data_IF_284361279665
#
_entry.id   IF_284361279665
#
_cell.length_a   1.000
_cell.length_b   1.000
_cell.length_c   1.000
_cell.angle_alpha   90.00
_cell.angle_beta   90.00
_cell.angle_gamma   90.00
#
_symmetry.space_group_name_H-M   'P 1'
#
loop_
_entity.id
_entity.type
_entity.pdbx_description
1 polymer ?
#
# COMPACT_ATOMS: atom_id res chain seq x y z
N UNK A 1 6.35 -22.05 -14.88
CA UNK A 1 4.98 -22.97 -14.50
C UNK A 1 5.63 -24.43 -14.73
N UNK A 2 5.98 -25.15 -15.10
CA UNK A 2 6.35 -26.28 -14.55
C UNK A 2 7.01 -26.40 -13.21
N UNK A 3 7.77 -25.84 -12.42
CA UNK A 3 8.28 -25.45 -11.05
C UNK A 3 7.16 -25.66 -9.95
N UNK A 4 5.90 -25.03 -10.42
CA UNK A 4 4.91 -24.56 -9.34
C UNK A 4 4.20 -26.08 -9.23
N UNK A 5 4.01 -26.31 -10.54
CA UNK A 5 2.91 -28.05 -10.83
C UNK A 5 3.81 -28.75 -9.53
N UNK A 6 5.07 -28.93 -10.10
CA UNK A 6 5.59 -30.32 -9.45
C UNK A 6 5.61 -29.94 -7.64
N UNK A 7 6.21 -28.78 -7.19
CA UNK A 7 5.83 -28.34 -5.56
C UNK A 7 4.60 -28.92 -5.08
N UNK A 8 3.03 -29.01 -6.10
CA UNK A 8 2.04 -29.07 -5.67
C UNK A 8 1.47 -30.51 -5.67
N UNK A 9 2.33 -31.33 -6.52
CA UNK A 9 2.21 -32.60 -6.81
C UNK A 9 2.96 -33.18 -5.38
N UNK A 10 4.27 -32.92 -5.02
CA UNK A 10 4.97 -33.31 -3.59
C UNK A 10 4.29 -32.93 -2.14
N UNK A 11 3.44 -31.55 -2.10
CA UNK A 11 2.50 -31.55 -1.08
C UNK A 11 1.37 -32.05 -1.24
N UNK A 12 1.02 -32.77 -2.31
CA UNK A 12 -0.32 -33.71 -2.39
C UNK A 12 0.40 -35.15 -1.70
N UNK A 13 1.26 -35.55 -2.31
CA UNK A 13 1.94 -36.82 -1.43
C UNK A 13 1.71 -36.64 0.02
N UNK A 14 2.51 -35.68 0.94
CA UNK A 14 2.40 -35.52 1.97
C UNK A 14 1.33 -35.64 2.51
N UNK A 15 0.31 -34.56 2.10
CA UNK A 15 -1.28 -34.52 2.71
C UNK A 15 -1.46 -35.99 2.85
N UNK A 16 -1.41 -37.11 1.58
CA UNK A 16 -2.04 -38.38 2.01
C UNK A 16 -1.42 -39.19 2.99
N UNK A 17 -0.52 -39.02 3.46
CA UNK A 17 0.27 -39.81 4.72
C UNK A 17 -0.28 -39.13 6.33
N UNK A 18 -0.75 -37.81 6.28
CA UNK A 18 -0.87 -37.45 7.43
C UNK A 18 -2.54 -37.96 8.09
N UNK A 19 -1.88 -38.06 9.46
CA UNK A 19 -3.87 -38.51 10.14
C UNK A 19 -4.75 -37.95 9.71
N UNK A 20 -6.22 -38.49 9.65
CA UNK A 20 -7.03 -36.96 9.37
C UNK A 20 -7.73 -35.94 10.23
N UNK A 21 -6.95 -36.47 11.71
CA UNK A 21 -6.88 -35.60 12.58
C UNK A 21 -5.92 -34.05 12.50
N UNK A 22 -5.33 -33.98 11.67
CA UNK A 22 -4.01 -33.30 11.09
C UNK A 22 -4.47 -32.59 10.01
N UNK A 23 -5.08 -33.09 9.30
CA UNK A 23 -5.82 -32.49 7.88
C UNK A 23 -6.35 -31.11 8.03
N UNK A 24 -7.55 -30.94 9.25
CA UNK A 24 -8.06 -29.97 9.86
C UNK A 24 -6.97 -28.65 10.04
N UNK A 25 -6.08 -29.38 11.33
CA UNK A 25 -4.35 -28.17 11.35
C UNK A 25 -4.00 -27.51 10.08
N UNK A 26 -3.49 -28.69 9.03
CA UNK A 26 -2.99 -27.92 8.00
C UNK A 26 -3.72 -26.92 7.02
N UNK A 27 -5.69 -27.17 7.37
CA UNK A 27 -6.75 -26.44 6.65
C UNK A 27 -6.41 -24.86 7.42
N UNK A 28 -6.18 -25.13 8.63
CA UNK A 28 -6.83 -23.69 9.65
C UNK A 28 -5.02 -22.69 8.72
N UNK A 29 -4.08 -23.21 8.59
CA UNK A 29 -2.68 -22.84 8.20
C UNK A 29 -2.65 -21.89 6.85
N UNK A 30 -3.56 -23.39 5.98
CA UNK A 30 -3.59 -22.57 4.44
C UNK A 30 -4.47 -21.49 4.94
N UNK A 31 -5.87 -21.52 5.55
CA UNK A 31 -6.61 -19.65 6.08
C UNK A 31 -6.01 -19.34 6.23
N UNK A 32 -5.00 -19.26 6.93
CA UNK A 32 -4.33 -18.50 7.68
C UNK A 32 -3.16 -17.46 6.59
N UNK A 33 -2.33 -18.27 6.01
CA UNK A 33 -1.75 -17.87 4.86
C UNK A 33 -2.53 -16.95 4.03
N UNK A 34 -3.90 -17.30 3.23
CA UNK A 34 -4.83 -16.62 2.77
C UNK A 34 -4.97 -15.42 3.01
N UNK A 35 -5.42 -15.74 4.64
CA UNK A 35 -5.25 -13.95 5.03
C UNK A 35 -4.60 -13.52 5.03
N UNK A 36 -3.39 -13.66 5.15
CA UNK A 36 -2.35 -13.05 5.16
C UNK A 36 -2.10 -11.99 3.78
N UNK A 37 -2.23 -12.73 2.66
CA UNK A 37 -1.89 -12.67 1.19
C UNK A 37 -3.49 -11.79 0.44
N UNK A 38 -4.33 -11.87 0.96
CA UNK A 38 -5.28 -11.14 0.78
C UNK A 38 -4.86 -9.78 1.16
N UNK A 39 -3.79 -9.05 0.38
CA UNK A 39 -3.47 -7.87 0.02
C UNK A 39 -4.64 -6.90 -0.62
N UNK A 40 -5.23 -6.28 0.75
CA UNK A 40 -5.81 -5.47 0.28
C UNK A 40 -5.22 -4.82 -1.36
N UNK A 41 -6.74 -4.51 -2.42
CA UNK A 41 -6.43 -4.05 -3.38
C UNK A 41 -6.22 -2.84 -2.92
N UNK A 42 -4.91 -1.78 -3.31
CA UNK A 42 -4.78 -0.64 -3.21
C UNK A 42 -5.79 0.14 -3.86
N UNK A 43 -6.63 0.91 -3.44
CA UNK A 43 -7.17 1.19 -4.81
C UNK A 43 -6.38 1.77 -5.73
N UNK A 44 -5.82 2.02 -6.70
CA UNK A 44 -5.05 3.24 -7.31
C UNK A 44 -5.65 3.85 -7.60
N UNK A 45 -6.14 4.93 -7.09
CA UNK A 45 -6.76 6.45 -6.94
C UNK A 45 -5.93 6.93 -7.71
N UNK A 46 -6.64 7.38 -9.22
CA UNK A 46 -6.15 8.41 -9.98
C UNK A 46 -6.23 9.40 -9.55
N UNK A 47 -5.29 10.23 -8.86
CA UNK A 47 -5.02 11.68 -8.16
C UNK A 47 -5.04 12.86 -9.54
N UNK A 48 -5.33 12.34 -10.70
CA UNK A 48 -5.20 13.52 -11.75
C UNK A 48 -6.20 14.37 -11.67
N UNK A 49 -5.62 15.62 -11.46
CA UNK A 49 -7.43 16.63 -11.27
C UNK A 49 -7.08 16.82 -9.76
N UNK A 50 -6.26 16.32 -8.77
CA UNK A 50 -6.97 16.61 -7.62
C UNK A 50 -6.57 18.41 -7.20
N UNK A 51 -5.66 19.03 -7.75
CA UNK A 51 -5.72 20.16 -7.55
C UNK A 51 -6.09 21.49 -8.67
N UNK A 52 -7.23 20.74 -9.28
CA UNK A 52 -7.69 21.53 -10.18
C UNK A 52 -8.81 22.40 -10.11
N UNK A 53 -8.74 23.50 -10.31
CA UNK A 53 -9.55 24.76 -9.85
C UNK A 53 -9.22 24.80 -8.49
N UNK A 54 -8.47 24.22 -7.51
CA UNK A 54 -7.92 24.85 -6.58
C UNK A 54 -7.12 26.08 -6.45
N UNK A 55 -6.39 26.67 -7.85
CA UNK A 55 -5.66 27.89 -7.79
C UNK A 55 -4.49 27.92 -8.11
N UNK A 56 -4.15 26.37 -8.09
CA UNK A 56 -2.78 26.57 -8.31
C UNK A 56 -2.34 26.73 -10.26
N UNK A 57 -3.53 26.72 -10.82
CA UNK A 57 -3.47 27.15 -12.37
C UNK A 57 -3.67 28.48 -12.46
N UNK A 58 -3.12 29.45 -11.20
CA UNK A 58 -2.97 31.04 -11.53
C UNK A 58 -1.20 31.09 -11.37
N UNK A 59 -0.72 29.95 -11.01
CA UNK A 59 0.72 30.31 -10.25
C UNK A 59 1.30 30.71 -11.66
N UNK A 60 1.67 31.55 -11.64
CA UNK A 60 2.62 31.91 -13.46
C UNK A 60 4.00 31.23 -12.80
N UNK A 61 4.69 31.69 -11.55
CA UNK A 61 5.50 31.45 -11.18
C UNK A 61 6.31 30.67 -10.48
N UNK A 62 6.18 29.37 -9.93
CA UNK A 62 6.30 28.60 -8.70
C UNK A 62 7.62 29.32 -7.81
N UNK A 63 8.68 29.41 -8.17
CA UNK A 63 9.82 29.80 -7.91
C UNK A 63 9.67 30.92 -6.80
N UNK A 64 8.58 31.81 -7.36
CA UNK A 64 8.87 33.58 -6.68
C UNK A 64 7.44 32.99 -5.72
N UNK A 65 6.62 32.52 -5.93
CA UNK A 65 5.25 31.99 -4.89
C UNK A 65 6.03 31.29 -3.57
N UNK A 66 7.05 30.42 -3.94
CA UNK A 66 7.31 29.48 -2.82
C UNK A 66 8.37 30.74 -2.22
N UNK A 67 9.29 31.61 -2.79
CA UNK A 67 10.11 31.96 -1.88
C UNK A 67 9.22 33.34 -1.57
N UNK A 68 7.94 34.07 -1.37
CA UNK A 68 7.23 34.53 -0.80
C UNK A 68 6.50 33.65 0.27
N UNK A 69 5.81 32.75 0.37
CA UNK A 69 5.33 31.58 1.28
C UNK A 69 5.98 31.26 1.98
N UNK A 70 7.57 31.51 1.72
CA UNK A 70 9.08 30.65 3.12
C UNK A 70 9.08 32.44 3.57
N UNK A 71 8.75 33.12 3.11
CA UNK A 71 9.25 34.83 3.78
C UNK A 71 8.22 34.66 5.10
N UNK A 72 6.65 34.95 4.10
CA UNK A 72 5.59 34.87 4.79
C UNK A 72 5.53 33.68 6.31
N UNK A 73 5.64 32.65 6.32
CA UNK A 73 5.94 31.40 7.08
C UNK A 73 7.52 31.90 8.22
N UNK A 74 7.93 32.50 7.85
CA UNK A 74 9.40 32.90 8.57
C UNK A 74 8.98 34.13 9.81
N UNK A 75 8.08 34.86 9.07
CA UNK A 75 7.92 36.46 9.83
C UNK A 75 6.29 35.86 10.44
N UNK A 76 6.23 34.42 10.51
CA UNK A 76 4.79 34.13 11.28
C UNK A 76 5.55 33.68 12.61
N UNK A 77 6.41 32.39 12.42
CA UNK A 77 7.24 31.45 13.18
C UNK A 77 7.81 32.86 14.47
N UNK A 78 8.56 33.88 14.07
CA UNK A 78 9.15 34.95 14.45
C UNK A 78 8.19 35.71 15.16
N UNK A 79 6.77 36.15 14.65
CA UNK A 79 6.12 36.65 15.60
C UNK A 79 5.00 35.66 16.52
N UNK A 80 5.85 34.50 16.24
CA UNK A 80 4.46 33.44 17.16
C UNK A 80 5.53 33.22 18.82
N UNK A 81 6.55 33.77 18.86
CA UNK A 81 7.70 34.05 20.23
C UNK A 81 7.69 34.96 20.51
N UNK A 82 6.55 35.66 20.92
CA UNK A 82 5.76 36.92 22.18
C UNK A 82 4.45 35.73 22.78
#
# INVERSE_FOLDING_TARGET
>A
MQTKTLKIDEIYKELTILPDEKLDEVKDFIDFIHSKFQTEKKTVVKLKGIWAGKGFEKILNLDKELKSAEKELAVTILKKKI
#
